data_IF_021714986719
#
_entry.id   IF_021714986719
#
_cell.length_a   1.000
_cell.length_b   1.000
_cell.length_c   1.000
_cell.angle_alpha   90.00
_cell.angle_beta   90.00
_cell.angle_gamma   90.00
#
_symmetry.space_group_name_H-M   'P 1'
#
loop_
_entity.id
_entity.type
_entity.pdbx_description
1 polymer ?
#
# COMPACT_ATOMS: atom_id res chain seq x y z
N UNK A 1 -5.69 -49.14 -15.50
CA UNK A 1 -5.02 -49.17 -14.57
C UNK A 1 -5.81 -48.48 -13.19
N UNK A 2 -5.86 -49.03 -12.03
CA UNK A 2 -6.88 -49.14 -11.57
C UNK A 2 -5.40 -48.24 -9.85
N UNK A 3 -5.95 -47.14 -9.55
CA UNK A 3 -5.06 -46.61 -8.69
C UNK A 3 -5.91 -47.46 -7.38
N UNK A 4 -5.43 -48.06 -6.14
CA UNK A 4 -6.16 -47.76 -4.79
C UNK A 4 -5.27 -46.95 -3.87
N UNK A 5 -6.78 -45.79 -3.24
CA UNK A 5 -5.97 -45.05 -2.58
C UNK A 5 -6.43 -45.62 -0.88
N UNK A 6 -5.28 -45.76 -0.24
CA UNK A 6 -5.65 -45.93 1.43
C UNK A 6 -3.83 -45.05 1.80
N UNK A 7 -3.31 -44.21 2.67
CA UNK A 7 -4.33 -44.10 3.60
C UNK A 7 -3.10 -43.83 4.70
N UNK A 8 -2.28 -42.43 5.09
CA UNK A 8 -1.95 -42.42 6.20
C UNK A 8 -1.91 -40.69 7.06
N UNK A 9 -3.19 -40.80 7.62
CA UNK A 9 -2.73 -38.74 8.24
C UNK A 9 -2.27 -38.91 9.63
N UNK A 10 -1.17 -38.40 9.75
CA UNK A 10 -0.32 -38.20 10.47
C UNK A 10 -0.62 -36.62 11.13
N UNK A 11 -1.19 -36.48 12.44
CA UNK A 11 -1.15 -35.67 12.72
C UNK A 11 0.08 -34.93 14.08
N UNK A 12 0.79 -34.17 13.31
CA UNK A 12 2.35 -33.56 14.30
C UNK A 12 1.75 -32.09 14.68
N UNK A 13 1.00 -32.07 16.18
CA UNK A 13 0.49 -31.09 16.84
C UNK A 13 2.26 -30.24 16.89
N UNK A 14 1.88 -28.79 16.57
CA UNK A 14 3.00 -28.13 16.59
C UNK A 14 3.29 -27.07 16.70
N UNK A 15 3.10 -27.11 19.00
CA UNK A 15 2.77 -25.33 19.56
C UNK A 15 3.97 -24.95 19.47
N UNK A 16 3.93 -23.36 18.28
CA UNK A 16 4.47 -22.69 17.91
C UNK A 16 4.05 -21.33 19.28
N UNK A 17 4.58 -21.13 20.09
CA UNK A 17 4.82 -20.00 20.42
C UNK A 17 5.47 -18.55 20.17
N UNK A 18 4.58 -18.14 19.43
CA UNK A 18 5.52 -16.60 18.39
C UNK A 18 5.38 -16.03 19.52
N UNK A 19 6.17 -15.13 19.97
CA UNK A 19 6.02 -13.52 20.73
C UNK A 19 5.72 -12.75 19.46
N UNK A 20 4.75 -11.73 20.17
CA UNK A 20 3.83 -10.62 18.99
C UNK A 20 5.38 -9.53 19.45
N UNK A 21 5.70 -9.14 18.04
CA UNK A 21 6.28 -7.95 18.54
C UNK A 21 5.99 -7.14 16.99
N UNK A 22 5.12 -7.12 16.69
CA UNK A 22 4.37 -5.72 15.84
C UNK A 22 4.17 -4.42 16.73
N UNK A 23 5.49 -3.51 16.60
CA UNK A 23 5.84 -2.55 16.91
C UNK A 23 4.68 -1.36 16.28
N UNK A 24 3.65 -0.77 17.16
CA UNK A 24 2.93 -0.05 16.27
C UNK A 24 3.74 1.27 16.83
N UNK A 25 4.07 1.85 15.74
CA UNK A 25 4.77 3.59 15.62
C UNK A 25 3.62 4.05 15.64
N UNK A 26 3.12 4.66 16.85
CA UNK A 26 2.37 5.55 17.57
C UNK A 26 2.26 5.44 19.13
N UNK A 27 3.32 5.96 19.52
CA UNK A 27 3.32 6.35 20.91
C UNK A 27 4.70 6.86 21.31
N UNK A 28 4.84 8.69 21.12
CA UNK A 28 6.11 9.30 21.76
C UNK A 28 5.73 9.32 23.19
N UNK A 29 5.80 8.36 24.24
CA UNK A 29 5.81 8.51 25.67
C UNK A 29 6.75 9.54 26.26
N UNK A 30 6.27 10.83 26.71
CA UNK A 30 7.57 12.14 26.93
C UNK A 30 7.98 11.30 28.11
N UNK A 31 9.43 11.63 28.00
CA UNK A 31 10.59 11.28 29.63
C UNK A 31 9.37 12.37 30.26
N UNK A 32 9.97 11.65 31.62
CA UNK A 32 9.53 12.90 33.06
C UNK A 32 11.13 13.48 33.37
N UNK A 33 11.03 14.41 33.76
CA UNK A 33 11.80 15.21 34.17
C UNK A 33 12.63 16.18 34.10
N UNK A 34 12.28 17.81 34.64
CA UNK A 34 12.70 18.75 34.56
C UNK A 34 12.09 19.81 34.69
N UNK A 35 11.27 20.13 35.75
CA UNK A 35 10.77 21.37 36.15
C UNK A 35 11.55 23.00 36.13
N UNK A 36 11.37 23.31 34.69
CA UNK A 36 11.60 25.06 34.83
C UNK A 36 10.40 25.58 34.80
N UNK A 37 9.84 26.51 35.67
CA UNK A 37 8.98 27.59 35.06
C UNK A 37 9.62 28.58 34.63
N UNK A 38 8.91 28.44 32.83
CA UNK A 38 9.14 29.04 32.14
C UNK A 38 7.64 29.10 31.23
N UNK A 39 6.88 30.53 31.49
CA UNK A 39 5.99 31.73 30.56
C UNK A 39 5.31 30.63 29.88
N UNK A 40 3.95 30.55 30.70
CA UNK A 40 2.49 30.02 29.34
C UNK A 40 2.69 31.14 28.15
N UNK A 41 2.73 30.08 27.21
CA UNK A 41 2.36 30.88 25.74
C UNK A 41 1.06 30.72 25.85
N UNK A 42 0.36 31.64 25.95
CA UNK A 42 -1.07 32.34 25.51
C UNK A 42 -1.46 31.20 24.77
N UNK A 43 -2.14 30.22 24.85
CA UNK A 43 -3.16 29.83 24.53
C UNK A 43 -4.01 30.25 24.10
N UNK A 44 -3.93 31.83 22.12
CA UNK A 44 -4.85 32.10 21.75
C UNK A 44 -5.27 30.67 21.04
N UNK A 45 -6.70 30.87 21.18
CA UNK A 45 -7.34 30.11 20.37
C UNK A 45 -7.64 30.46 19.00
N UNK A 46 -6.47 29.88 18.06
CA UNK A 46 -6.43 30.66 16.74
C UNK A 46 -8.10 29.80 16.10
N UNK A 47 -8.93 30.43 15.99
CA UNK A 47 -10.53 29.98 15.48
C UNK A 47 -9.60 30.00 13.81
N UNK A 48 -9.44 28.60 13.52
CA UNK A 48 -9.42 28.02 12.29
C UNK A 48 -9.96 28.72 11.25
N UNK A 49 -9.70 29.05 10.04
CA UNK A 49 -10.13 30.09 9.13
C UNK A 49 -11.26 29.39 8.82
N UNK A 50 -12.75 30.30 8.03
CA UNK A 50 -13.51 28.85 7.48
C UNK A 50 -12.96 28.91 6.44
N UNK A 51 -12.64 27.07 6.18
CA UNK A 51 -12.33 26.39 5.09
C UNK A 51 -10.73 25.93 5.10
N UNK A 52 -10.54 26.05 6.27
CA UNK A 52 -9.39 25.22 6.69
C UNK A 52 -9.61 24.72 7.90
N UNK A 53 -10.20 23.74 8.63
CA UNK A 53 -10.73 23.49 9.86
C UNK A 53 -9.31 22.65 11.06
N UNK A 54 -8.79 22.07 10.17
CA UNK A 54 -7.16 21.69 10.53
C UNK A 54 -5.71 22.63 10.77
N UNK A 55 -6.43 23.81 10.90
CA UNK A 55 -5.26 24.87 10.84
C UNK A 55 -4.07 24.51 10.16
N UNK A 56 -3.68 24.06 8.92
CA UNK A 56 -2.56 23.10 8.26
C UNK A 56 -2.19 24.15 7.45
N UNK A 57 -2.74 25.12 7.33
CA UNK A 57 -2.08 26.25 5.41
C UNK A 57 -2.10 25.35 4.76
N UNK A 58 -2.44 24.18 4.37
CA UNK A 58 -2.90 23.26 3.37
C UNK A 58 -4.52 23.38 2.83
N UNK A 59 -4.73 23.67 1.43
CA UNK A 59 -6.02 23.85 0.52
C UNK A 59 -7.02 22.93 0.96
N UNK A 60 -8.27 23.13 1.67
CA UNK A 60 -9.26 21.85 1.35
C UNK A 60 -10.01 22.15 -0.03
N UNK A 61 -9.68 20.81 -0.80
CA UNK A 61 -10.41 20.60 -2.06
C UNK A 61 -10.84 19.64 -2.06
N UNK A 62 -12.76 19.95 -1.79
CA UNK A 62 -13.00 18.37 -2.31
C UNK A 62 -13.37 18.00 -3.20
N UNK A 63 -12.96 16.54 -3.78
CA UNK A 63 -13.49 15.92 -5.15
C UNK A 63 -14.88 15.64 -5.52
N UNK A 64 -15.08 15.53 -6.88
CA UNK A 64 -16.09 15.60 -7.66
C UNK A 64 -15.96 13.69 -8.00
N UNK A 65 -16.84 13.28 -8.58
CA UNK A 65 -16.27 11.97 -9.19
C UNK A 65 -16.25 11.83 -10.56
N UNK A 66 -15.01 11.18 -10.77
CA UNK A 66 -14.56 11.37 -12.37
C UNK A 66 -13.80 10.19 -12.41
N UNK A 67 -14.43 9.45 -12.86
CA UNK A 67 -13.44 7.72 -13.35
C UNK A 67 -12.43 7.43 -14.04
N UNK A 68 -12.57 8.51 -14.91
CA UNK A 68 -10.92 9.18 -15.85
C UNK A 68 -9.88 10.00 -15.15
N UNK A 69 -10.34 10.05 -13.39
CA UNK A 69 -8.82 10.95 -12.55
C UNK A 69 -8.50 9.67 -11.77
N UNK A 70 -7.66 9.70 -11.13
CA UNK A 70 -6.78 9.25 -10.49
C UNK A 70 -6.16 10.48 -8.95
N UNK A 71 -6.19 9.64 -7.83
CA UNK A 71 -5.49 10.46 -6.62
C UNK A 71 -4.31 9.80 -6.43
N UNK A 72 -3.19 10.40 -5.79
CA UNK A 72 -2.29 9.57 -4.91
C UNK A 72 -2.47 9.77 -3.14
N UNK A 73 -3.16 9.04 -2.60
CA UNK A 73 -2.87 9.50 -0.98
C UNK A 73 -1.85 9.53 -0.60
N UNK A 74 -1.37 10.06 -0.04
CA UNK A 74 -0.04 10.21 0.71
C UNK A 74 -0.26 10.57 2.41
N UNK A 75 -1.49 10.57 2.52
CA UNK A 75 -1.97 10.42 4.35
C UNK A 75 -3.54 10.90 4.46
N UNK A 76 -3.51 10.05 5.67
CA UNK A 76 -5.31 10.47 6.66
C UNK A 76 -5.28 10.78 7.74
N UNK A 77 -6.38 11.27 8.71
CA UNK A 77 -6.43 11.19 9.64
C UNK A 77 -7.09 12.76 10.08
N UNK A 78 -7.34 13.06 11.38
CA UNK A 78 -8.09 14.19 12.02
C UNK A 78 -7.79 15.41 12.33
N UNK A 79 -5.99 15.03 12.57
CA UNK A 79 -4.85 16.12 13.12
C UNK A 79 -4.68 17.14 12.25
N UNK A 80 -3.96 18.39 12.89
CA UNK A 80 -3.14 19.02 12.13
C UNK A 80 -1.47 18.52 11.75
N UNK A 81 -1.24 17.37 12.82
CA UNK A 81 0.05 16.51 12.80
C UNK A 81 0.17 16.06 11.07
N UNK A 82 -0.73 15.11 11.18
CA UNK A 82 -0.49 14.24 9.51
C UNK A 82 -0.72 15.05 8.33
N UNK A 83 -1.29 16.40 8.33
CA UNK A 83 -1.10 16.98 7.34
C UNK A 83 0.12 17.75 7.05
N UNK A 84 0.84 18.19 8.24
CA UNK A 84 2.04 18.60 8.55
C UNK A 84 3.20 18.04 8.20
N UNK A 85 3.06 16.16 8.27
CA UNK A 85 3.87 15.32 7.85
C UNK A 85 3.57 14.87 6.31
N UNK A 86 2.41 15.00 5.70
CA UNK A 86 2.08 15.00 4.41
C UNK A 86 2.69 15.64 3.19
N UNK A 87 2.68 17.07 4.03
CA UNK A 87 3.47 18.18 3.10
C UNK A 87 4.61 17.79 3.41
N UNK A 88 5.69 17.78 4.26
CA UNK A 88 6.59 17.65 4.56
C UNK A 88 7.45 16.25 3.54
N UNK A 89 6.99 15.55 3.43
CA UNK A 89 7.02 14.70 2.69
C UNK A 89 6.80 14.64 1.04
N UNK A 90 6.45 15.63 1.23
CA UNK A 90 5.82 15.88 -0.46
C UNK A 90 6.07 17.72 -0.27
N UNK A 91 7.36 18.27 -0.86
CA UNK A 91 7.45 19.47 -0.30
C UNK A 91 7.13 19.99 -1.78
N UNK A 92 7.04 19.96 -2.85
CA UNK A 92 6.72 20.18 -4.26
C UNK A 92 6.12 19.60 -5.20
N UNK A 93 5.11 18.85 -3.96
CA UNK A 93 3.94 17.88 -4.80
C UNK A 93 2.64 18.79 -5.20
N UNK A 94 2.62 19.92 -4.07
CA UNK A 94 1.30 20.54 -4.22
C UNK A 94 0.31 20.12 -3.19
N UNK A 95 0.82 19.45 -2.04
CA UNK A 95 -0.52 18.84 -1.37
C UNK A 95 -1.35 19.67 -1.19
N UNK A 96 -2.74 18.87 -1.25
CA UNK A 96 -4.42 19.42 -0.81
C UNK A 96 -4.84 18.63 0.18
N UNK A 97 -6.08 18.64 0.71
CA UNK A 97 -6.38 17.67 1.60
C UNK A 97 -7.98 17.86 1.07
N UNK A 98 -8.87 16.75 1.28
CA UNK A 98 -10.79 16.49 1.61
C UNK A 98 -10.89 16.38 2.71
N UNK A 99 -12.23 15.95 2.75
CA UNK A 99 -13.15 16.06 3.65
C UNK A 99 -13.93 14.25 2.59
N UNK A 100 -13.42 13.76 3.51
CA UNK A 100 -14.07 12.53 2.25
C UNK A 100 -15.53 12.36 2.53
N UNK A 101 -16.04 12.75 3.58
CA UNK A 101 -17.87 12.60 3.41
C UNK A 101 -18.50 14.09 2.34
N UNK A 102 -17.64 14.98 2.11
CA UNK A 102 -17.95 15.68 1.20
C UNK A 102 -16.93 15.92 -0.44
N UNK A 103 -16.59 14.15 -0.72
CA UNK A 103 -15.69 14.23 -1.67
C UNK A 103 -16.46 12.82 -2.52
N UNK A 104 -16.18 12.55 -3.80
CA UNK A 104 -16.85 11.26 -4.30
C UNK A 104 -16.26 9.71 -3.30
N UNK A 105 -18.07 9.10 -3.54
CA UNK A 105 -17.62 8.27 -2.50
C UNK A 105 -17.05 6.92 -3.37
N UNK A 106 -15.34 7.17 -2.91
CA UNK A 106 -14.31 5.79 -3.46
C UNK A 106 -13.32 5.53 -2.13
N UNK A 107 -12.51 4.71 -2.46
CA UNK A 107 -11.70 4.23 -1.17
C UNK A 107 -10.68 5.02 -1.29
N UNK A 108 -10.56 5.74 0.41
CA UNK A 108 -9.55 6.75 0.36
C UNK A 108 -8.38 6.09 1.56
N UNK A 109 -8.75 5.39 2.05
CA UNK A 109 -8.00 5.08 3.30
C UNK A 109 -7.36 3.49 3.34
N UNK A 110 -7.39 3.17 4.31
CA UNK A 110 -6.90 1.36 3.94
C UNK A 110 -8.16 0.46 3.53
N UNK A 111 -8.01 -0.29 2.87
CA UNK A 111 -9.58 -0.87 2.19
C UNK A 111 -10.12 -1.69 3.56
N UNK A 112 -11.27 -2.21 3.68
CA UNK A 112 -11.73 -2.78 4.25
C UNK A 112 -11.84 -2.20 6.11
N UNK A 113 -11.67 -0.79 5.62
CA UNK A 113 -11.84 -0.01 7.12
C UNK A 113 -12.81 1.36 6.77
N UNK A 114 -13.52 1.62 7.82
CA UNK A 114 -13.99 3.32 7.66
C UNK A 114 -13.66 3.83 7.17
N UNK A 115 -13.87 4.72 6.40
CA UNK A 115 -13.15 6.21 5.61
C UNK A 115 -12.91 7.01 6.70
N UNK A 116 -11.48 7.63 6.71
CA UNK A 116 -11.34 8.66 7.35
C UNK A 116 -11.52 10.07 7.17
N UNK A 117 -11.70 10.48 7.87
CA UNK A 117 -12.99 11.79 8.04
C UNK A 117 -11.66 12.74 7.23
N UNK A 118 -10.43 12.86 7.23
CA UNK A 118 -9.37 13.64 6.17
C UNK A 118 -8.39 12.90 5.14
N UNK A 119 -8.48 12.92 4.29
CA UNK A 119 -6.95 12.50 3.38
C UNK A 119 -6.19 13.62 2.73
N UNK A 120 -5.42 13.68 2.86
CA UNK A 120 -3.92 14.31 2.11
C UNK A 120 -4.00 13.63 0.81
N UNK A 121 -3.39 14.04 -0.26
CA UNK A 121 -3.55 13.45 -1.66
C UNK A 121 -2.52 14.49 -2.09
N UNK A 122 -2.42 14.15 -3.65
CA UNK A 122 -1.68 14.49 -4.83
C UNK A 122 -2.48 14.52 -6.14
N UNK A 123 -2.48 15.12 -6.84
CA UNK A 123 -3.55 15.22 -8.01
C UNK A 123 -4.60 16.34 -8.13
N UNK A 124 -5.49 15.83 -8.70
CA UNK A 124 -5.70 14.63 -9.44
C UNK A 124 -4.83 14.40 -10.38
N UNK A 125 -4.86 13.14 -11.06
CA UNK A 125 -4.16 12.40 -12.31
C UNK A 125 -5.14 12.20 -13.40
N UNK A 126 -4.20 12.58 -14.74
CA UNK A 126 -5.17 12.26 -15.91
C UNK A 126 -4.76 10.68 -16.67
N UNK A 127 -3.55 10.04 -16.16
CA UNK A 127 -3.41 9.15 -16.48
C UNK A 127 -2.64 8.57 -15.26
N UNK A 128 -3.33 6.74 -14.66
CA UNK A 128 -2.82 6.62 -13.57
C UNK A 128 -1.45 5.90 -13.58
N UNK A 129 -0.65 5.99 -14.43
CA UNK A 129 0.61 5.53 -14.87
C UNK A 129 1.62 6.34 -13.76
N UNK A 130 0.94 7.70 -13.95
CA UNK A 130 2.06 8.91 -12.84
C UNK A 130 2.06 8.61 -10.94
N UNK A 131 0.50 8.72 -11.09
CA UNK A 131 0.67 8.06 -9.63
C UNK A 131 0.98 6.87 -9.32
N UNK A 132 0.96 5.77 -10.07
CA UNK A 132 1.64 4.49 -9.94
C UNK A 132 3.16 4.42 -9.40
N UNK A 133 3.97 5.11 -10.33
CA UNK A 133 4.81 5.44 -10.62
C UNK A 133 5.35 6.16 -9.57
N UNK A 134 4.97 7.13 -8.87
CA UNK A 134 5.05 7.91 -7.41
C UNK A 134 4.50 6.91 -6.42
N UNK A 135 3.59 5.62 -6.51
CA UNK A 135 3.48 4.91 -5.25
C UNK A 135 4.44 4.12 -5.19
N UNK A 136 5.32 3.45 -6.53
CA UNK A 136 6.15 2.36 -6.62
C UNK A 136 7.66 3.08 -6.06
N UNK A 137 7.80 4.69 -5.84
CA UNK A 137 9.13 5.29 -5.87
C UNK A 137 9.08 5.17 -3.76
N UNK A 138 10.58 5.03 -3.53
CA UNK A 138 10.68 5.07 -2.15
C UNK A 138 10.36 6.15 -1.35
N UNK A 139 9.93 7.71 -2.05
CA UNK A 139 9.05 8.66 -1.55
C UNK A 139 8.17 8.52 -0.89
N UNK A 140 7.27 7.67 -1.81
CA UNK A 140 5.70 7.47 -1.34
C UNK A 140 5.44 5.74 -1.23
N UNK A 141 6.41 5.12 -0.17
CA UNK A 141 6.03 3.54 0.01
C UNK A 141 4.85 3.21 0.71
N UNK A 142 3.96 4.04 1.29
CA UNK A 142 2.97 3.85 1.99
C UNK A 142 1.84 4.47 1.75
N UNK A 143 2.02 5.41 0.22
CA UNK A 143 0.69 5.56 0.01
C UNK A 143 0.07 4.95 -1.04
N UNK A 144 -1.18 5.38 -1.54
CA UNK A 144 -2.32 4.77 -2.38
C UNK A 144 -2.98 5.33 -3.50
N UNK A 145 -3.22 4.29 -4.85
CA UNK A 145 -3.75 5.05 -5.52
C UNK A 145 -4.91 4.82 -5.72
N UNK A 146 -5.68 5.83 -6.32
CA UNK A 146 -7.38 5.67 -5.76
C UNK A 146 -8.07 6.06 -6.84
N UNK A 147 -9.52 5.49 -7.70
CA UNK A 147 -9.62 5.97 -8.61
C UNK A 147 -11.30 6.78 -7.85
N UNK A 148 -11.41 7.82 -8.75
CA UNK A 148 -12.24 8.55 -8.98
C UNK A 148 -13.79 8.30 -9.01
N UNK A 149 -14.10 6.95 -9.44
CA UNK A 149 -14.84 6.37 -9.79
C UNK A 149 -16.14 6.40 -8.32
N UNK A 150 -17.45 5.95 -8.67
CA UNK A 150 -18.37 6.25 -8.04
C UNK A 150 -18.06 5.03 -7.08
N UNK A 151 -18.04 4.55 -5.49
CA UNK A 151 -18.43 3.36 -5.35
C UNK A 151 -17.24 2.24 -5.35
N UNK A 152 -16.12 2.54 -5.76
CA UNK A 152 -14.86 2.34 -5.94
C UNK A 152 -14.39 1.55 -4.64
N UNK A 153 -13.50 0.27 -3.92
CA UNK A 153 -13.79 -0.20 -3.08
C UNK A 153 -11.91 -0.92 -2.89
N UNK A 154 -11.37 -0.82 -3.85
CA UNK A 154 -10.64 -0.97 -4.11
C UNK A 154 -9.25 -0.13 -4.80
N UNK A 155 -8.06 0.09 -4.66
CA UNK A 155 -7.08 0.58 -4.95
C UNK A 155 -6.88 0.36 -6.00
N UNK A 156 -5.97 1.70 -6.93
CA UNK A 156 -5.62 0.72 -8.34
C UNK A 156 -4.31 0.11 -7.85
N UNK A 157 -4.34 -1.22 -8.72
CA UNK A 157 -3.03 -2.20 -8.54
C UNK A 157 -2.09 -1.39 -9.76
N UNK A 158 -1.06 -0.66 -8.85
CA UNK A 158 -0.07 -0.15 -9.78
C UNK A 158 0.85 -1.05 -10.53
N UNK A 159 1.04 -2.12 -10.08
CA UNK A 159 1.54 -3.40 -11.05
C UNK A 159 0.79 -3.88 -12.68
N UNK A 160 -0.56 -3.51 -12.48
CA UNK A 160 -1.42 -3.75 -13.46
C UNK A 160 -1.37 -2.76 -14.74
N UNK A 161 -1.05 -1.43 -13.94
CA UNK A 161 -0.83 -0.29 -14.79
C UNK A 161 0.36 0.36 -15.41
N UNK A 162 1.69 -0.03 -14.89
CA UNK A 162 3.13 0.30 -15.20
C UNK A 162 3.12 -0.71 -16.30
N UNK A 163 4.25 0.22 -17.03
CA UNK A 163 4.55 -0.41 -18.09
C UNK A 163 5.57 -1.11 -18.03
N UNK A 164 5.74 -3.16 -18.24
CA UNK A 164 6.63 -4.09 -17.99
C UNK A 164 7.90 -3.78 -18.79
N UNK A 165 9.12 -3.68 -18.09
CA UNK A 165 10.00 -3.21 -18.26
C UNK A 165 11.01 -3.83 -17.11
N UNK A 166 12.48 -4.20 -17.75
CA UNK A 166 12.89 -4.68 -16.20
C UNK A 166 13.86 -3.27 -15.90
N UNK A 167 13.68 -2.00 -16.12
CA UNK A 167 14.05 -0.86 -15.44
C UNK A 167 12.75 -0.53 -14.45
N UNK A 168 11.50 -1.04 -14.50
CA UNK A 168 10.64 -0.64 -13.34
C UNK A 168 10.19 -2.05 -12.94
N UNK A 169 10.68 -3.29 -13.01
CA UNK A 169 10.30 -4.67 -12.09
C UNK A 169 11.67 -5.27 -11.54
N UNK A 170 11.63 -5.07 -10.81
CA UNK A 170 13.23 -6.10 -10.57
C UNK A 170 13.11 -7.63 -10.55
N UNK A 171 14.48 -8.08 -10.31
CA UNK A 171 14.52 -9.47 -10.47
C UNK A 171 14.21 -9.47 -8.70
N UNK A 172 13.46 -10.50 -8.20
CA UNK A 172 13.47 -10.95 -6.56
C UNK A 172 13.23 -12.81 -6.70
N UNK A 173 14.14 -13.22 -5.26
CA UNK A 173 14.66 -14.28 -5.13
C UNK A 173 15.12 -14.44 -3.65
N UNK A 174 14.63 -15.66 -3.39
CA UNK A 174 15.16 -15.93 -1.73
C UNK A 174 16.52 -15.18 -1.59
N UNK A 175 16.98 -14.81 -0.76
CA UNK A 175 18.24 -14.81 -0.26
C UNK A 175 18.82 -13.25 -1.26
N UNK A 176 18.25 -12.80 -1.51
CA UNK A 176 18.55 -11.47 -2.45
C UNK A 176 18.88 -10.22 -1.17
N UNK A 177 20.05 -9.50 -1.61
CA UNK A 177 19.54 -8.58 -0.57
C UNK A 177 18.67 -7.08 -1.22
N UNK A 178 17.49 -7.41 -0.55
CA UNK A 178 15.94 -6.31 -0.56
C UNK A 178 16.75 -4.95 -0.57
N UNK A 179 16.27 -4.37 -1.04
CA UNK A 179 17.05 -2.33 -1.13
C UNK A 179 15.53 -2.05 -0.45
N UNK A 180 15.26 -0.57 0.05
CA UNK A 180 13.64 -0.22 -0.26
C UNK A 180 12.82 -0.36 -1.11
N UNK A 181 13.32 0.25 -2.17
CA UNK A 181 12.89 -0.19 -3.17
C UNK A 181 12.13 -1.88 -3.53
N UNK A 182 13.31 -2.40 -3.30
CA UNK A 182 12.69 -4.30 -3.96
C UNK A 182 11.65 -4.51 -2.55
N UNK A 183 11.70 -3.83 -1.45
CA UNK A 183 10.42 -3.91 -0.69
C UNK A 183 9.23 -3.47 -0.70
N UNK A 184 9.40 -2.35 -1.49
CA UNK A 184 7.82 -2.16 -2.33
C UNK A 184 7.63 -2.82 -3.37
N UNK A 185 8.10 -3.37 -4.57
CA UNK A 185 7.64 -4.17 -5.11
C UNK A 185 7.21 -5.56 -4.61
N UNK A 186 8.15 -6.35 -3.24
CA UNK A 186 7.77 -7.68 -2.98
C UNK A 186 6.34 -7.24 -2.02
N UNK A 187 6.15 -6.13 -1.40
CA UNK A 187 4.78 -5.65 -0.92
C UNK A 187 3.81 -5.66 -1.96
N UNK A 188 3.60 -5.27 -3.20
CA UNK A 188 2.95 -5.24 -4.31
C UNK A 188 2.89 -6.38 -5.10
N UNK A 189 4.05 -7.32 -5.16
CA UNK A 189 3.91 -8.72 -5.57
C UNK A 189 2.83 -9.87 -4.21
N UNK A 190 2.79 -9.50 -3.45
CA UNK A 190 2.46 -10.60 -2.06
C UNK A 190 1.16 -9.80 -2.08
N UNK A 191 0.50 -8.65 -2.01
CA UNK A 191 -0.81 -8.76 -2.69
C UNK A 191 -1.27 -9.07 -3.94
N UNK A 192 -0.66 -9.19 -5.06
CA UNK A 192 -0.98 -9.89 -5.96
C UNK A 192 -1.24 -11.55 -5.80
N UNK A 193 -0.12 -11.88 -5.42
CA UNK A 193 -0.49 -13.28 -5.23
C UNK A 193 -1.88 -13.49 -3.91
N UNK A 194 -2.09 -12.67 -3.11
CA UNK A 194 -3.64 -12.74 -2.42
C UNK A 194 -4.42 -12.09 -3.33
N UNK A 195 -4.57 -12.15 -4.03
CA UNK A 195 -5.54 -11.52 -5.00
C UNK A 195 -5.75 -12.55 -5.90
N UNK A 196 -4.80 -13.37 -6.47
CA UNK A 196 -4.78 -14.48 -7.39
C UNK A 196 -5.21 -15.68 -6.30
N UNK A 197 -4.85 -15.92 -5.31
CA UNK A 197 -5.16 -17.18 -4.62
C UNK A 197 -5.67 -16.82 -2.97
N UNK A 198 -6.89 -16.23 -2.52
CA UNK A 198 -7.15 -16.06 -1.51
C UNK A 198 -6.97 -16.86 0.00
N UNK A 199 -6.36 -18.29 -0.75
CA UNK A 199 -6.17 -19.11 0.72
C UNK A 199 -4.50 -19.42 0.65
N UNK A 200 -3.58 -18.11 0.03
CA UNK A 200 -2.29 -18.02 -0.12
C UNK A 200 -2.12 -17.94 1.52
N UNK A 201 -1.03 -18.64 1.84
CA UNK A 201 -0.39 -18.56 3.29
C UNK A 201 0.96 -17.10 3.23
N UNK A 202 0.84 -16.81 1.86
CA UNK A 202 1.47 -14.79 2.01
C UNK A 202 1.45 -14.46 2.67
N UNK A 203 1.95 -13.48 3.46
CA UNK A 203 1.73 -11.86 4.47
C UNK A 203 2.40 -11.22 3.68
N UNK A 204 1.64 -9.85 3.56
CA UNK A 204 2.53 -8.70 3.21
C UNK A 204 3.38 -8.21 4.32
N UNK A 205 4.92 -8.19 3.94
CA UNK A 205 5.68 -7.92 5.05
C UNK A 205 7.02 -7.28 4.20
N UNK A 206 6.81 -7.50 2.86
CA UNK A 206 8.20 -6.98 1.86
C UNK A 206 9.34 -7.52 2.02
N UNK A 207 9.25 -8.66 3.30
CA UNK A 207 10.47 -9.82 2.45
C UNK A 207 9.96 -10.96 1.73
N UNK A 208 10.94 -10.99 0.81
CA UNK A 208 11.01 -11.89 -0.22
C UNK A 208 11.39 -13.53 0.30
N UNK A 209 10.84 -14.03 0.69
CA UNK A 209 11.25 -15.25 1.88
C UNK A 209 10.76 -16.24 1.28
N UNK A 210 11.10 -17.80 1.92
CA UNK A 210 10.40 -19.03 1.39
C UNK A 210 8.73 -19.31 1.32
N UNK A 211 8.26 -18.40 1.77
CA UNK A 211 6.81 -18.56 1.29
C UNK A 211 6.22 -17.98 0.58
N UNK A 212 6.64 -16.88 0.22
CA UNK A 212 6.60 -15.63 -0.77
C UNK A 212 6.95 -16.72 -2.40
N UNK A 213 8.41 -17.08 -2.60
CA UNK A 213 8.92 -17.84 -3.44
C UNK A 213 8.14 -19.31 -3.81
N UNK A 214 7.74 -20.19 -3.10
CA UNK A 214 6.45 -20.97 -2.93
C UNK A 214 5.91 -21.00 -3.49
N UNK A 215 4.95 -20.16 -3.25
CA UNK A 215 3.74 -19.42 -4.02
C UNK A 215 4.10 -18.78 -5.79
N UNK A 216 4.90 -18.08 -5.83
CA UNK A 216 5.93 -17.86 -7.18
C UNK A 216 5.61 -18.89 -8.07
N UNK A 217 6.31 -20.34 -7.23
CA UNK A 217 7.12 -21.37 -8.34
C UNK A 217 5.49 -21.91 -8.38
N UNK A 218 4.47 -22.52 -7.78
CA UNK A 218 3.24 -22.85 -7.96
C UNK A 218 2.61 -22.37 -8.83
N UNK A 219 2.51 -21.22 -8.92
CA UNK A 219 1.91 -20.58 -10.26
C UNK A 219 3.25 -20.83 -11.76
N UNK A 220 4.27 -20.84 -11.33
CA UNK A 220 4.58 -20.87 -12.68
C UNK A 220 4.94 -22.63 -13.23
N UNK A 221 4.65 -23.23 -12.20
CA UNK A 221 4.87 -24.59 -12.68
C UNK A 221 3.58 -24.87 -13.20
N UNK A 222 2.11 -24.15 -12.67
CA UNK A 222 0.79 -24.14 -13.47
C UNK A 222 0.92 -23.57 -14.62
N UNK A 223 2.25 -22.26 -14.93
CA UNK A 223 1.69 -21.85 -16.61
C UNK A 223 3.15 -22.33 -17.17
N UNK A 224 3.51 -23.32 -16.89
CA UNK A 224 4.69 -24.47 -17.59
C UNK A 224 6.00 -23.36 -17.78
N UNK A 225 6.27 -22.50 -16.94
CA UNK A 225 7.43 -21.26 -16.86
C UNK A 225 8.57 -21.84 -16.18
N UNK A 226 9.65 -22.03 -16.63
CA UNK A 226 11.10 -22.53 -16.61
C UNK A 226 11.67 -20.92 -16.52
N UNK A 227 11.99 -21.30 -14.75
CA UNK A 227 12.90 -20.18 -14.27
C UNK A 227 14.01 -20.68 -13.51
N UNK A 228 15.35 -20.07 -13.52
CA UNK A 228 16.10 -20.29 -12.85
C UNK A 228 16.79 -19.81 -11.64
N UNK A 229 16.88 -19.29 -10.72
CA UNK A 229 16.10 -20.95 -9.63
C UNK A 229 14.70 -20.45 -9.70
N UNK A 230 13.95 -21.54 -9.78
CA UNK A 230 12.68 -22.03 -9.49
C UNK A 230 11.99 -20.92 -8.30
N UNK A 231 10.96 -20.23 -8.52
CA UNK A 231 10.46 -19.57 -7.68
C UNK A 231 10.97 -18.31 -7.35
N UNK A 232 11.90 -17.24 -8.22
CA UNK A 232 12.51 -16.54 -8.95
C UNK A 232 11.31 -15.32 -9.62
N UNK A 233 11.36 -14.09 -9.29
CA UNK A 233 10.30 -13.56 -10.00
C UNK A 233 11.19 -12.60 -11.18
N UNK A 234 11.27 -12.69 -12.04
CA UNK A 234 11.97 -11.91 -13.59
C UNK A 234 11.08 -11.33 -14.48
N UNK A 235 11.22 -10.34 -15.43
CA UNK A 235 10.33 -9.98 -16.35
C UNK A 235 9.04 -10.73 -17.08
N UNK A 236 9.21 -12.37 -16.74
CA UNK A 236 8.80 -13.23 -17.63
C UNK A 236 7.76 -13.29 -17.05
N UNK A 237 7.84 -14.29 -15.40
CA UNK A 237 7.23 -13.95 -13.74
C UNK A 237 6.22 -12.92 -13.92
N UNK A 238 6.78 -11.62 -13.90
CA UNK A 238 6.14 -10.57 -13.45
C UNK A 238 5.06 -10.55 -14.54
N UNK A 239 5.18 -10.59 -16.39
CA UNK A 239 4.15 -10.70 -16.60
C UNK A 239 2.63 -11.56 -16.97
N UNK A 240 3.52 -12.80 -16.28
CA UNK A 240 2.40 -14.00 -16.22
C UNK A 240 1.39 -13.31 -15.13
N UNK A 241 2.36 -13.08 -13.82
CA UNK A 241 1.36 -12.30 -12.58
C UNK A 241 0.52 -11.60 -12.78
N UNK A 242 0.77 -10.77 -13.76
CA UNK A 242 -0.12 -9.24 -14.49
C UNK A 242 -1.09 -9.94 -14.76
N UNK A 243 -0.97 -10.90 -15.84
CA UNK A 243 -1.75 -11.22 -17.27
C UNK A 243 -3.06 -12.15 -16.09
N UNK A 244 -2.34 -12.63 -15.32
CA UNK A 244 -3.86 -13.42 -14.44
C UNK A 244 -4.22 -12.36 -13.43
N UNK A 245 -3.59 -11.99 -12.42
CA UNK A 245 -4.04 -10.84 -11.72
C UNK A 245 -5.05 -9.42 -12.16
N UNK A 246 -4.45 -8.83 -13.27
CA UNK A 246 -4.83 -7.27 -14.03
C UNK A 246 -6.37 -8.07 -14.41
N UNK A 247 -6.39 -9.22 -15.00
CA UNK A 247 -8.02 -9.27 -15.90
C UNK A 247 -9.11 -8.94 -15.53
N UNK A 248 -9.28 -8.96 -13.84
CA UNK A 248 -10.74 -8.73 -13.35
C UNK A 248 -10.70 -6.87 -12.77
N UNK A 249 -9.52 -6.35 -13.21
CA UNK A 249 -9.64 -5.50 -12.59
C UNK A 249 -10.14 -4.15 -13.75
N UNK A 250 -11.35 -3.74 -13.47
CA UNK A 250 -11.76 -2.71 -14.15
C UNK A 250 -11.27 -1.55 -14.10
N UNK A 251 -10.53 -0.57 -14.31
CA UNK A 251 -10.17 0.84 -13.90
C UNK A 251 -10.77 2.08 -14.84
#
# INVERSE_FOLDING_TARGET
MRWDARGTIALLVSALVGVTAGVVVGLTTGAPGGADARKDPSSGSTTSAPGDPLGAGVPLVNLDCNANKTILVVGFGETRGFLDNAKSANPDGGVKYLETANSCDTVYGAEDKFPPTYVAYLGPFDDPSEPCALRMSVDHPTAAVSTLRPGARNHVECLCVLQLNEDNFPQLAVGMRATTRDGIYIRALQRLLIDIDVNTAVVINGHYDSVTSRSVRELQELNALDTDPPGSVDLQTWRMLRDRACVAQDY
#
